data_IF_677954841915
#
_entry.id   IF_677954841915
#
_cell.length_a   1.000
_cell.length_b   1.000
_cell.length_c   1.000
_cell.angle_alpha   90.00
_cell.angle_beta   90.00
_cell.angle_gamma   90.00
#
_symmetry.space_group_name_H-M   'P 1'
#
loop_
_entity.id
_entity.type
_entity.pdbx_description
1 polymer ?
#
# COMPACT_ATOMS: atom_id res chain seq x y z
N UNK A 1 -15.92 3.28 -7.55
CA UNK A 1 -15.09 4.11 -6.24
C UNK A 1 -13.96 3.54 -5.30
N UNK A 2 -12.98 4.53 -4.69
CA UNK A 2 -11.96 3.99 -3.73
C UNK A 2 -11.55 4.50 -2.60
N UNK A 3 -10.99 3.91 -2.02
CA UNK A 3 -10.97 4.34 -0.17
C UNK A 3 -9.63 3.91 -0.33
N UNK A 4 -8.34 5.14 0.37
CA UNK A 4 -6.99 5.23 0.01
C UNK A 4 -6.75 5.95 1.15
N UNK A 5 -5.27 5.48 1.40
CA UNK A 5 -4.54 6.27 2.62
C UNK A 5 -3.90 5.37 3.16
N UNK A 6 -3.09 6.49 4.38
CA UNK A 6 -2.63 5.68 5.44
C UNK A 6 -3.88 5.53 6.62
N UNK A 7 -4.72 4.34 6.90
CA UNK A 7 -5.47 4.29 7.76
C UNK A 7 -4.87 3.62 9.31
N UNK A 8 -4.03 3.76 9.52
CA UNK A 8 -2.79 2.88 10.98
C UNK A 8 -3.33 1.89 11.48
N UNK A 9 -3.59 0.27 10.02
CA UNK A 9 -4.25 -0.61 10.75
C UNK A 9 -3.23 -1.83 9.61
N UNK A 10 -3.33 -2.53 10.33
CA UNK A 10 -2.57 -4.31 9.71
C UNK A 10 -3.30 -4.74 8.69
N UNK A 11 -2.93 -4.86 7.60
CA UNK A 11 -3.83 -5.88 6.89
C UNK A 11 -4.89 -7.00 7.27
N UNK A 12 -4.61 -7.25 7.98
CA UNK A 12 -5.70 -8.13 8.99
C UNK A 12 -6.33 -7.61 9.93
N UNK A 13 -6.60 -6.66 10.02
CA UNK A 13 -7.08 -5.81 11.48
C UNK A 13 -8.48 -5.71 10.91
N UNK A 14 -9.20 -5.46 12.35
CA UNK A 14 -11.10 -4.92 12.49
C UNK A 14 -11.23 -3.86 11.22
N UNK A 15 -10.45 -2.79 11.43
CA UNK A 15 -11.17 -1.66 10.43
C UNK A 15 -11.20 -2.14 9.07
N UNK A 16 -10.04 -3.04 8.24
CA UNK A 16 -9.86 -2.94 7.04
C UNK A 16 -10.75 -4.53 6.88
N UNK A 17 -11.14 -5.60 8.16
CA UNK A 17 -12.29 -6.22 7.53
C UNK A 17 -13.50 -5.67 7.35
N UNK A 18 -13.74 -4.68 8.13
CA UNK A 18 -14.73 -4.13 7.87
C UNK A 18 -15.26 -3.02 6.57
N UNK A 19 -14.04 -3.35 6.39
CA UNK A 19 -14.23 -2.16 4.53
C UNK A 19 -14.42 -3.12 3.52
N UNK A 20 -14.02 -4.51 3.71
CA UNK A 20 -14.28 -5.91 3.09
C UNK A 20 -15.46 -6.32 3.29
N UNK A 21 -15.77 -6.28 4.36
CA UNK A 21 -17.32 -6.72 4.29
C UNK A 21 -18.34 -6.05 4.06
N UNK A 22 -17.98 -4.63 4.16
CA UNK A 22 -18.80 -3.82 2.99
C UNK A 22 -18.85 -3.29 1.75
N UNK A 23 -17.77 -4.82 1.55
CA UNK A 23 -17.81 -4.61 -0.14
C UNK A 23 -16.65 -4.36 -1.45
N UNK A 24 -15.91 -3.85 -0.52
CA UNK A 24 -14.54 -3.20 -0.91
C UNK A 24 -13.77 -3.87 -1.27
N UNK A 25 -12.78 -4.63 -1.84
CA UNK A 25 -11.86 -5.48 -2.74
C UNK A 25 -10.24 -4.58 -2.30
N UNK A 26 -9.19 -5.49 -1.87
CA UNK A 26 -8.45 -4.49 -1.31
C UNK A 26 -7.17 -4.78 -2.74
N UNK A 27 -6.66 -4.04 -3.29
CA UNK A 27 -5.61 -4.27 -3.99
C UNK A 27 -4.40 -5.00 -3.72
N UNK A 28 -4.08 -5.48 -2.85
CA UNK A 28 -3.07 -6.20 -2.39
C UNK A 28 -3.33 -7.95 -2.53
N UNK A 29 -4.47 -8.12 -2.81
CA UNK A 29 -5.55 -9.45 -2.92
C UNK A 29 -4.44 -10.23 -4.60
N UNK A 30 -3.53 -9.13 -5.05
CA UNK A 30 -3.14 -9.59 -6.68
C UNK A 30 -2.10 -9.62 -5.98
N UNK A 31 -1.26 -9.21 -5.36
CA UNK A 31 0.19 -9.64 -5.09
C UNK A 31 0.92 -10.05 -3.58
N UNK A 32 1.61 -11.20 -3.94
CA UNK A 32 2.67 -11.83 -2.60
C UNK A 32 2.28 -11.22 -1.10
N UNK A 33 2.06 -12.01 -0.30
CA UNK A 33 2.25 -11.20 1.16
C UNK A 33 3.67 -10.47 1.70
N UNK A 34 4.73 -10.98 1.08
CA UNK A 34 5.68 -10.31 1.15
C UNK A 34 5.88 -8.84 0.95
N UNK A 35 4.74 -8.53 -0.04
CA UNK A 35 5.11 -7.28 -0.49
C UNK A 35 4.22 -6.25 0.20
N UNK A 36 3.36 -6.60 0.85
CA UNK A 36 1.97 -6.01 1.36
C UNK A 36 2.75 -5.32 2.48
N UNK A 37 3.95 -4.10 2.43
CA UNK A 37 4.15 -3.29 3.48
C UNK A 37 4.62 -2.41 3.00
N UNK A 38 4.57 -0.97 3.62
CA UNK A 38 4.63 0.00 3.35
C UNK A 38 5.25 0.59 3.86
N UNK A 39 5.45 0.21 5.62
CA UNK A 39 6.10 0.78 6.84
C UNK A 39 7.07 -0.45 7.42
N UNK A 40 8.58 0.64 8.09
CA UNK A 40 9.00 -0.31 9.22
C UNK A 40 9.26 0.18 9.82
N UNK A 41 8.74 -0.23 10.94
CA UNK A 41 9.46 0.06 12.69
C UNK A 41 9.63 -0.68 13.53
N UNK A 42 10.87 -1.09 14.12
CA UNK A 42 12.09 -1.08 14.66
C UNK A 42 12.06 -2.76 13.82
N UNK A 43 12.29 -2.78 12.78
CA UNK A 43 12.66 -3.92 12.01
C UNK A 43 11.24 -5.18 11.24
N UNK A 44 10.34 -4.37 11.89
CA UNK A 44 8.77 -5.20 11.62
C UNK A 44 8.25 -4.16 10.30
N UNK A 45 7.94 -5.32 9.21
CA UNK A 45 7.32 -4.80 8.13
C UNK A 45 6.38 -4.44 8.66
N UNK A 46 5.21 -3.61 8.10
CA UNK A 46 4.29 -3.01 8.45
C UNK A 46 3.17 -2.48 7.20
N UNK A 47 1.75 -2.99 7.01
CA UNK A 47 1.07 -2.67 6.13
C UNK A 47 0.10 -1.08 7.06
N UNK A 48 0.33 -0.37 6.35
CA UNK A 48 -0.66 0.77 6.73
C UNK A 48 -1.30 1.27 6.05
N UNK A 49 -0.73 1.66 4.59
CA UNK A 49 -1.25 2.01 3.55
C UNK A 49 -1.68 1.35 2.75
N UNK A 50 -3.24 1.65 2.74
CA UNK A 50 -4.20 0.77 1.66
C UNK A 50 -5.15 1.63 0.48
N UNK A 51 -5.15 0.69 -0.38
CA UNK A 51 -6.37 1.30 -1.16
C UNK A 51 -7.55 -0.52 -1.37
N UNK A 52 -8.39 0.43 -1.17
CA UNK A 52 -9.90 -0.71 -1.63
C UNK A 52 -10.59 -0.30 -2.26
N UNK A 53 -11.00 -1.05 -3.47
CA UNK A 53 -11.85 -0.18 -4.36
C UNK A 53 -13.05 -1.54 -4.36
N UNK A 54 -14.39 -0.82 -5.31
CA UNK A 54 -15.62 -1.42 -5.40
C UNK A 54 -14.98 -2.56 -6.40
N UNK A 55 -16.18 -3.72 -6.36
CA UNK A 55 -15.44 -4.76 -7.10
C UNK A 55 -15.63 -4.41 -9.26
N UNK A 56 -16.38 -3.72 -8.97
CA UNK A 56 -16.20 -2.81 -10.81
C UNK A 56 -15.19 -2.26 -11.09
N UNK A 57 -14.62 -1.47 -9.95
CA UNK A 57 -12.96 -1.38 -10.27
C UNK A 57 -11.59 -2.39 -9.97
N UNK A 58 -12.48 -3.03 -9.11
CA UNK A 58 -11.44 -3.87 -9.03
C UNK A 58 -11.42 -4.87 -10.24
N UNK A 59 -12.19 -5.27 -10.96
CA UNK A 59 -12.30 -5.73 -12.24
C UNK A 59 -11.48 -5.12 -13.48
N UNK A 60 -11.20 -3.72 -13.09
CA UNK A 60 -10.06 -2.84 -14.54
C UNK A 60 -8.76 -3.13 -13.67
N UNK A 61 -8.38 -3.85 -12.05
CA UNK A 61 -7.28 -3.60 -11.83
C UNK A 61 -6.41 -4.42 -12.40
N UNK A 62 -4.96 -4.12 -13.06
CA UNK A 62 -4.21 -4.56 -14.18
C UNK A 62 -2.73 -4.52 -13.10
N UNK A 63 -2.83 -3.72 -12.28
CA UNK A 63 -1.22 -4.12 -11.36
C UNK A 63 -1.77 -3.50 -10.33
N UNK A 64 -0.61 -4.09 -9.24
CA UNK A 64 -0.51 -3.38 -7.60
C UNK A 64 1.36 -3.34 -7.68
N UNK A 65 1.64 -2.52 -7.10
CA UNK A 65 3.08 -2.08 -6.37
C UNK A 65 2.99 -2.10 -5.02
N UNK A 66 4.21 -2.27 -3.84
CA UNK A 66 4.58 -1.15 -3.74
C UNK A 66 5.66 -0.66 -4.00
N UNK A 67 5.86 0.50 -3.56
CA UNK A 67 7.54 1.01 -4.42
C UNK A 67 8.23 1.16 -3.32
N UNK A 68 8.91 0.22 -2.59
CA UNK A 68 10.04 0.06 -1.83
C UNK A 68 11.02 0.79 -2.33
N UNK A 69 11.10 2.44 -2.00
CA UNK A 69 12.21 3.86 -2.24
C UNK A 69 12.46 4.27 -0.83
N UNK A 70 11.53 4.10 0.30
CA UNK A 70 11.43 4.47 1.11
C UNK A 70 11.48 3.85 2.48
N UNK A 71 10.77 2.97 2.62
CA UNK A 71 10.87 2.25 4.11
C UNK A 71 12.52 1.32 4.55
N UNK A 72 13.14 0.85 3.41
CA UNK A 72 13.84 -0.06 3.31
C UNK A 72 15.15 0.52 3.34
N UNK A 73 15.44 1.76 3.08
CA UNK A 73 16.41 2.71 2.55
C UNK A 73 16.80 3.02 4.30
N UNK A 74 18.26 3.59 4.41
CA UNK A 74 18.71 4.27 5.66
C UNK A 74 17.90 6.06 5.47
N UNK A 75 18.21 6.44 6.52
CA UNK A 75 18.07 8.21 6.48
C UNK A 75 18.61 8.89 5.45
N UNK A 76 18.73 9.71 4.65
CA UNK A 76 19.29 10.25 3.67
C UNK A 76 20.15 10.90 4.64
N UNK A 77 21.82 11.65 3.87
CA UNK A 77 22.38 12.72 4.28
C UNK A 77 22.04 13.79 3.51
N UNK A 78 22.32 15.01 4.86
CA UNK A 78 21.84 16.32 3.82
C UNK A 78 22.34 16.21 2.33
N UNK A 79 22.94 15.82 1.75
CA UNK A 79 23.64 15.71 0.49
C UNK A 79 23.13 15.12 -0.60
N UNK A 80 22.09 13.87 -0.30
CA UNK A 80 21.27 12.66 -0.78
C UNK A 80 19.97 13.54 -1.88
N UNK A 81 20.40 13.64 -2.66
CA UNK A 81 19.46 13.89 -3.89
C UNK A 81 18.94 12.97 -4.72
N UNK A 82 18.94 11.55 -4.14
CA UNK A 82 17.79 10.34 -4.29
C UNK A 82 16.87 10.65 -4.23
N UNK A 83 15.60 9.55 -5.23
CA UNK A 83 14.33 9.77 -4.59
C UNK A 83 14.33 8.85 -3.08
N UNK A 84 14.98 8.50 -2.53
CA UNK A 84 15.18 7.57 -1.61
C UNK A 84 14.92 7.97 0.12
N UNK A 85 14.28 7.34 0.25
CA UNK A 85 13.80 7.61 1.94
C UNK A 85 13.02 9.46 2.13
N UNK A 86 12.61 9.55 1.24
CA UNK A 86 11.70 10.92 1.23
C UNK A 86 10.37 10.69 2.11
N UNK A 87 10.33 10.09 2.34
CA UNK A 87 8.97 9.75 3.77
C UNK A 87 9.34 8.74 3.96
N UNK A 88 9.04 8.05 5.66
CA UNK A 88 9.37 6.53 5.97
C UNK A 88 8.26 6.12 5.62
N UNK A 89 6.96 6.16 5.08
CA UNK A 89 6.13 5.24 4.09
C UNK A 89 6.28 4.97 2.33
N UNK A 90 6.47 3.75 1.75
CA UNK A 90 6.27 3.34 0.33
C UNK A 90 5.04 3.65 -0.06
N UNK A 91 5.38 4.54 -1.06
CA UNK A 91 3.52 4.59 -2.28
C UNK A 91 3.39 3.41 -2.49
N UNK A 92 1.82 3.37 -2.34
CA UNK A 92 1.14 2.15 -2.72
C UNK A 92 0.40 2.74 -4.41
N UNK A 93 0.76 1.84 -5.55
CA UNK A 93 0.44 2.04 -6.89
C UNK A 93 -0.57 1.15 -7.57
N UNK A 94 -1.53 1.15 -7.64
CA UNK A 94 -2.82 0.77 -8.21
C UNK A 94 -2.64 1.24 -9.80
N UNK A 95 -2.53 0.61 -11.07
CA UNK A 95 -3.20 0.32 -12.60
C UNK A 95 -4.24 -0.19 -12.60
N UNK A 96 -5.30 0.77 -13.40
CA UNK A 96 -6.23 0.53 -14.05
C UNK A 96 -6.12 0.78 -15.37
N UNK A 97 -6.75 -0.48 -15.81
CA UNK A 97 -7.68 -0.11 -17.51
C UNK A 97 -9.05 0.27 -17.56
N UNK A 98 -8.82 1.34 -18.00
CA UNK A 98 -10.34 2.16 -18.22
C UNK A 98 -10.78 2.56 -19.45
N UNK A 99 -11.88 2.34 -20.24
CA UNK A 99 -11.98 1.73 -22.11
C UNK A 99 -12.45 3.42 -22.25
#
# INVERSE_FOLDING_TARGET
>A
MAILGDLNSYYDSRPIDTLRAGGLNHVFEIIPAEERYSYIYQGLSQTLDHILVTPDLFALLIRTQVLHVNADYALPTPDDATPRHTSDHDPVVATFEIK
#
